data_IF_978297088487
#
_entry.id   IF_978297088487
#
_cell.length_a   1.000
_cell.length_b   1.000
_cell.length_c   1.000
_cell.angle_alpha   90.00
_cell.angle_beta   90.00
_cell.angle_gamma   90.00
#
_symmetry.space_group_name_H-M   'P 1'
#
loop_
_entity.id
_entity.type
_entity.pdbx_description
1 polymer ?
#
# COMPACT_ATOMS: atom_id res chain seq x y z
N UNK A 1 22.98 34.79 3.47
CA UNK A 1 24.10 34.00 3.32
C UNK A 1 24.74 33.24 4.58
N UNK A 2 24.46 32.12 5.19
CA UNK A 2 25.08 32.00 6.44
C UNK A 2 25.19 30.30 6.29
N UNK A 3 26.15 29.60 6.10
CA UNK A 3 26.63 28.16 5.44
C UNK A 3 26.71 27.33 7.03
N UNK A 4 25.56 26.54 7.30
CA UNK A 4 25.96 25.60 8.67
C UNK A 4 24.91 24.64 8.59
N UNK A 5 24.65 23.70 7.96
CA UNK A 5 23.49 23.01 7.47
C UNK A 5 24.73 22.12 7.21
N UNK A 6 25.45 21.34 6.99
CA UNK A 6 26.20 20.24 7.25
C UNK A 6 27.21 19.56 8.33
N UNK A 7 27.36 18.69 9.05
CA UNK A 7 27.76 18.04 10.01
C UNK A 7 27.27 17.74 11.40
N UNK A 8 26.60 16.76 11.51
CA UNK A 8 25.62 16.36 12.35
C UNK A 8 26.33 14.87 12.74
N UNK A 9 25.21 14.18 11.39
CA UNK A 9 25.31 12.77 10.52
C UNK A 9 26.92 12.82 10.58
N UNK A 10 27.96 13.70 10.24
CA UNK A 10 28.98 12.92 9.28
C UNK A 10 29.50 13.32 10.76
N UNK A 11 29.33 13.32 12.51
CA UNK A 11 30.30 13.20 13.71
C UNK A 11 29.97 12.29 13.94
N UNK A 12 28.15 11.77 14.08
CA UNK A 12 28.71 10.38 14.69
C UNK A 12 29.16 9.59 13.52
N UNK A 13 29.50 9.65 12.67
CA UNK A 13 29.66 8.77 11.66
C UNK A 13 30.73 8.50 11.27
N UNK A 14 31.69 9.39 11.89
CA UNK A 14 32.98 9.75 12.24
C UNK A 14 33.56 8.94 13.05
N UNK A 15 32.46 8.33 13.87
CA UNK A 15 33.26 7.68 15.30
C UNK A 15 32.72 6.47 15.25
N UNK A 16 31.56 5.85 14.69
CA UNK A 16 31.45 4.53 14.30
C UNK A 16 30.75 4.25 13.02
N UNK A 17 31.53 3.98 12.29
CA UNK A 17 30.81 3.61 10.49
C UNK A 17 30.37 2.29 10.77
N UNK A 18 29.35 2.08 11.24
CA UNK A 18 29.19 0.70 11.01
C UNK A 18 28.36 0.54 9.30
N UNK A 19 29.05 -0.72 9.19
CA UNK A 19 28.74 -1.11 7.27
C UNK A 19 27.39 -1.31 7.24
N UNK A 20 26.85 -1.67 8.22
CA UNK A 20 25.52 -2.98 8.08
C UNK A 20 24.17 -1.52 7.90
N UNK A 21 24.82 0.08 8.85
CA UNK A 21 23.74 0.66 8.59
C UNK A 21 24.12 1.04 6.94
N UNK A 22 25.20 0.97 6.27
CA UNK A 22 25.41 1.54 4.97
C UNK A 22 24.93 0.40 4.01
N UNK A 23 24.79 -0.32 4.10
CA UNK A 23 24.39 -1.62 3.30
C UNK A 23 22.98 -1.70 3.21
N UNK A 24 22.17 -1.83 4.76
CA UNK A 24 20.54 -1.34 4.94
C UNK A 24 20.37 -0.19 4.15
N UNK A 25 21.15 0.68 4.49
CA UNK A 25 21.01 2.20 3.46
C UNK A 25 20.21 1.95 2.12
N UNK A 26 21.48 1.49 1.58
CA UNK A 26 21.57 0.89 -0.11
C UNK A 26 20.60 0.48 -0.47
N UNK A 27 19.27 -0.58 0.45
CA UNK A 27 18.43 -1.61 0.07
C UNK A 27 16.98 -0.54 -0.62
N UNK A 28 17.14 -0.73 -1.82
CA UNK A 28 16.30 0.30 -3.17
C UNK A 28 15.13 0.41 -2.27
N UNK A 29 14.35 -0.34 -0.89
CA UNK A 29 13.10 -0.52 -1.13
C UNK A 29 13.53 0.56 0.67
N UNK A 30 14.17 0.48 1.02
CA UNK A 30 14.38 0.99 2.58
C UNK A 30 15.06 2.32 2.19
N UNK A 31 15.50 2.29 1.35
CA UNK A 31 16.29 4.43 0.87
C UNK A 31 14.69 5.03 0.94
N UNK A 32 13.58 4.43 0.04
CA UNK A 32 12.55 5.28 -0.19
C UNK A 32 11.31 5.24 0.80
N UNK A 33 11.73 4.44 1.82
CA UNK A 33 10.88 3.83 3.51
C UNK A 33 11.53 5.06 4.50
N UNK A 34 12.64 5.45 4.55
CA UNK A 34 13.85 6.82 4.84
C UNK A 34 13.22 7.83 4.72
N UNK A 35 13.12 8.03 2.92
CA UNK A 35 12.69 9.91 2.38
C UNK A 35 10.84 9.37 2.97
N UNK A 36 10.28 8.55 2.60
CA UNK A 36 8.80 9.12 2.98
C UNK A 36 8.81 9.57 4.46
N UNK A 37 9.39 8.43 5.42
CA UNK A 37 9.52 8.99 6.88
C UNK A 37 10.33 10.28 7.11
N UNK A 38 11.00 10.58 6.55
CA UNK A 38 11.63 12.10 6.58
C UNK A 38 10.66 12.89 6.05
N UNK A 39 9.92 12.83 5.12
CA UNK A 39 8.77 14.10 4.76
C UNK A 39 7.52 13.82 5.75
N UNK A 40 7.45 12.90 5.99
CA UNK A 40 6.24 12.51 7.08
C UNK A 40 6.46 13.27 8.63
N UNK A 41 7.74 13.07 8.71
CA UNK A 41 8.14 13.90 9.99
C UNK A 41 8.07 15.18 9.82
N UNK A 42 8.68 16.16 8.95
CA UNK A 42 9.47 16.89 8.20
C UNK A 42 7.79 17.57 8.90
N UNK A 43 6.36 17.36 7.57
CA UNK A 43 5.05 17.64 7.95
C UNK A 43 4.76 17.45 9.05
N UNK A 44 5.08 16.59 10.15
CA UNK A 44 4.20 16.52 11.80
C UNK A 44 5.08 17.91 12.23
N UNK A 45 6.52 17.85 12.42
CA UNK A 45 7.06 18.92 12.82
C UNK A 45 6.56 20.26 12.35
N UNK A 46 6.49 20.75 11.23
CA UNK A 46 6.24 22.26 10.77
C UNK A 46 4.64 22.23 11.04
N UNK A 47 3.56 21.45 11.07
CA UNK A 47 1.84 21.84 11.53
C UNK A 47 1.95 22.80 12.02
N UNK A 48 2.29 22.93 13.33
CA UNK A 48 2.05 24.28 14.01
C UNK A 48 3.12 24.68 14.56
N UNK A 49 3.60 25.63 15.73
CA UNK A 49 4.48 26.38 16.08
C UNK A 49 5.06 25.43 17.61
N UNK A 50 4.10 25.07 18.30
CA UNK A 50 4.15 24.23 19.31
C UNK A 50 5.09 22.79 19.07
N UNK A 51 4.36 22.43 18.04
CA UNK A 51 5.30 20.92 17.32
C UNK A 51 6.61 21.05 17.28
N UNK A 52 6.58 21.96 16.44
CA UNK A 52 8.01 22.38 15.72
C UNK A 52 9.27 22.55 16.68
N UNK A 53 8.47 23.66 17.74
CA UNK A 53 9.73 24.02 19.00
C UNK A 53 9.68 22.11 19.60
N UNK A 54 8.93 21.69 19.75
CA UNK A 54 8.79 20.53 20.69
C UNK A 54 9.85 19.38 19.95
N UNK A 55 9.92 19.31 18.38
CA UNK A 55 10.48 18.08 17.59
C UNK A 55 12.01 19.21 17.34
N UNK A 56 11.94 20.11 17.26
CA UNK A 56 13.33 21.04 17.11
C UNK A 56 13.89 20.84 18.15
N UNK A 57 13.12 20.94 19.47
CA UNK A 57 13.94 20.49 21.01
C UNK A 57 14.37 19.40 20.86
N UNK A 58 13.98 18.07 20.36
CA UNK A 58 14.26 17.01 20.86
C UNK A 58 15.35 16.79 20.06
N UNK A 59 15.16 16.74 18.44
CA UNK A 59 16.91 17.41 17.83
C UNK A 59 17.68 17.68 18.14
N UNK A 60 17.69 18.72 19.04
CA UNK A 60 18.55 19.06 19.65
C UNK A 60 19.41 18.66 20.92
N UNK A 61 18.67 18.23 20.95
CA UNK A 61 19.12 17.57 22.51
C UNK A 61 19.97 16.24 22.43
N UNK A 62 19.53 15.33 21.26
CA UNK A 62 19.84 14.32 20.49
C UNK A 62 21.28 14.80 20.28
N UNK A 63 21.71 15.65 19.34
CA UNK A 63 22.59 16.62 18.97
C UNK A 63 23.59 16.88 20.15
N UNK A 64 23.11 17.38 20.94
CA UNK A 64 23.90 17.81 21.73
C UNK A 64 24.62 16.28 23.10
N UNK A 65 23.62 15.45 22.95
CA UNK A 65 23.25 13.65 23.39
C UNK A 65 24.87 13.32 22.57
N UNK A 66 24.88 13.53 21.36
CA UNK A 66 26.05 12.70 20.38
C UNK A 66 27.51 13.62 20.76
N UNK A 67 27.50 15.07 20.61
CA UNK A 67 28.38 15.65 21.12
C UNK A 67 29.28 15.93 22.47
N UNK A 68 28.23 15.14 23.72
CA UNK A 68 28.68 15.23 24.95
C UNK A 68 29.29 13.19 25.20
N UNK A 69 28.78 12.36 24.08
CA UNK A 69 28.99 11.29 23.68
C UNK A 69 30.34 10.68 23.05
N UNK A 70 30.48 11.44 22.51
CA UNK A 70 31.67 11.71 21.41
C UNK A 70 33.17 10.80 22.37
N UNK A 71 33.65 11.60 23.49
CA UNK A 71 35.08 10.99 23.74
C UNK A 71 34.72 9.44 24.14
N UNK A 72 33.31 8.95 24.45
CA UNK A 72 33.45 7.39 25.35
C UNK A 72 33.02 6.79 23.96
N UNK A 73 33.01 7.35 23.41
CA UNK A 73 32.46 6.26 21.95
C UNK A 73 33.55 4.79 21.51
N UNK A 74 34.58 5.13 21.60
CA UNK A 74 36.09 4.52 21.64
C UNK A 74 35.77 3.47 23.22
N UNK A 75 35.40 3.44 24.18
CA UNK A 75 35.11 2.32 24.82
C UNK A 75 34.44 1.38 24.56
N UNK A 76 33.40 1.78 23.55
CA UNK A 76 32.29 0.42 22.80
C UNK A 76 32.78 -0.21 21.76
N UNK A 77 33.75 0.68 20.86
CA UNK A 77 34.02 0.30 19.90
C UNK A 77 34.51 -1.32 19.37
N UNK A 78 34.62 -1.48 20.80
CA UNK A 78 34.68 -3.60 20.16
C UNK A 78 33.33 -4.09 20.14
N UNK A 79 32.45 -3.74 21.13
CA UNK A 79 31.12 -4.44 21.29
C UNK A 79 30.30 -3.68 19.87
N UNK A 80 30.49 -2.45 18.99
CA UNK A 80 30.14 -2.22 18.44
C UNK A 80 30.36 -2.77 16.72
N UNK A 81 31.47 -2.89 16.67
CA UNK A 81 32.38 -4.22 15.54
C UNK A 81 31.42 -5.06 16.02
N UNK A 82 31.77 -5.81 17.12
CA UNK A 82 30.93 -7.29 16.90
C UNK A 82 29.82 -7.35 16.43
N UNK A 83 29.30 -6.24 17.28
CA UNK A 83 27.44 -6.23 16.26
C UNK A 83 27.28 -6.25 14.99
N UNK A 84 28.01 -5.08 14.68
CA UNK A 84 28.53 -4.28 12.97
C UNK A 84 28.35 -5.70 12.26
N UNK A 85 29.31 -6.89 12.35
CA UNK A 85 29.28 -7.85 11.62
C UNK A 85 29.00 -8.95 11.77
N UNK A 86 28.18 -9.24 13.13
CA UNK A 86 26.83 -10.06 13.07
C UNK A 86 25.50 -9.51 12.27
N UNK A 87 25.53 -8.23 12.01
CA UNK A 87 24.34 -7.50 11.25
C UNK A 87 25.22 -7.59 9.68
N UNK A 88 26.48 -7.46 9.60
CA UNK A 88 26.62 -7.79 7.93
C UNK A 88 25.89 -9.42 7.92
N UNK A 89 26.74 -10.34 8.31
CA UNK A 89 26.65 -11.61 8.32
C UNK A 89 25.19 -12.06 8.16
N UNK A 90 24.21 -11.29 8.53
CA UNK A 90 22.91 -11.69 8.60
C UNK A 90 22.24 -10.99 7.40
N UNK A 91 23.00 -9.78 7.21
CA UNK A 91 22.35 -9.45 6.03
C UNK A 91 22.79 -10.16 5.13
N UNK A 92 24.44 -10.63 4.47
CA UNK A 92 24.61 -11.63 3.69
C UNK A 92 23.78 -12.60 3.80
N UNK A 93 23.15 -13.45 4.81
CA UNK A 93 22.23 -14.42 5.08
C UNK A 93 20.87 -14.17 3.62
N UNK A 94 20.03 -12.67 4.08
CA UNK A 94 19.19 -12.17 3.48
C UNK A 94 19.83 -12.29 2.36
N UNK A 95 20.52 -12.04 1.79
CA UNK A 95 20.48 -11.25 0.36
C UNK A 95 21.13 -12.59 -0.11
N UNK A 96 21.60 -14.21 0.08
CA UNK A 96 21.68 -14.98 -0.20
C UNK A 96 20.48 -15.85 -0.73
N UNK A 97 19.70 -15.58 0.65
CA UNK A 97 18.37 -16.74 0.53
C UNK A 97 17.01 -15.78 0.16
N UNK A 98 17.60 -14.48 -0.50
CA UNK A 98 15.93 -13.44 -0.62
C UNK A 98 16.71 -12.63 -1.44
N UNK A 99 17.39 -12.89 -2.54
CA UNK A 99 17.87 -12.30 -3.59
C UNK A 99 17.01 -10.89 -4.19
N UNK A 100 15.85 -11.16 -4.17
CA UNK A 100 14.67 -9.76 -4.76
C UNK A 100 14.93 -8.34 -3.49
N UNK A 101 15.70 -8.89 -2.19
CA UNK A 101 16.02 -7.20 -1.98
C UNK A 101 17.12 -6.43 -2.19
N UNK A 102 17.20 -7.01 -3.30
CA UNK A 102 18.38 -6.12 -4.33
C UNK A 102 17.48 -5.58 -4.91
N UNK A 103 16.71 -6.04 -5.47
CA UNK A 103 16.00 -5.24 -6.56
C UNK A 103 15.05 -3.87 -5.78
N UNK A 104 14.83 -2.95 -7.14
CA UNK A 104 13.73 -1.83 -6.79
C UNK A 104 12.38 -2.58 -6.01
N UNK A 105 11.46 -1.90 -5.58
CA UNK A 105 10.23 -2.53 -5.46
C UNK A 105 9.09 -2.85 -6.66
N UNK A 106 9.65 -1.75 -7.60
CA UNK A 106 8.57 -1.71 -8.56
C UNK A 106 9.35 -2.89 -9.60
N UNK A 107 10.48 -3.38 -9.69
CA UNK A 107 10.74 -4.65 -10.30
C UNK A 107 10.58 -6.27 -9.90
N UNK A 108 10.35 -6.15 -8.48
CA UNK A 108 9.71 -7.27 -7.62
C UNK A 108 8.65 -7.68 -8.14
N UNK A 109 7.99 -6.30 -7.97
CA UNK A 109 6.07 -6.76 -8.50
C UNK A 109 6.19 -6.83 -9.93
N UNK A 110 6.84 -6.50 -11.08
CA UNK A 110 6.61 -6.74 -12.43
C UNK A 110 7.72 -8.36 -12.53
N UNK A 111 8.41 -8.68 -11.63
CA UNK A 111 8.62 -9.87 -11.80
C UNK A 111 7.90 -11.06 -11.06
N UNK A 112 7.21 -10.61 -9.92
CA UNK A 112 5.94 -11.54 -9.56
C UNK A 112 4.53 -11.49 -10.63
N UNK A 113 4.38 -10.58 -11.13
CA UNK A 113 3.00 -10.48 -11.81
C UNK A 113 3.54 -11.26 -13.45
N UNK A 114 5.16 -10.97 -14.27
CA UNK A 114 4.87 -11.63 -15.34
C UNK A 114 5.17 -13.49 -14.76
N UNK A 115 5.88 -13.51 -13.78
CA UNK A 115 5.93 -15.03 -13.44
C UNK A 115 4.66 -15.64 -13.08
N UNK A 116 4.00 -14.95 -12.69
CA UNK A 116 2.91 -15.37 -12.59
C UNK A 116 1.65 -16.01 -13.75
N UNK A 117 1.84 -14.77 -14.75
CA UNK A 117 1.33 -14.73 -16.02
C UNK A 117 1.91 -15.79 -16.84
N UNK A 118 3.05 -15.77 -16.90
CA UNK A 118 3.70 -17.12 -17.38
C UNK A 118 3.45 -18.16 -17.32
N UNK A 119 3.46 -18.48 -15.70
CA UNK A 119 2.92 -19.70 -15.60
C UNK A 119 1.30 -19.83 -15.65
N UNK A 120 0.63 -18.80 -15.41
CA UNK A 120 -0.78 -19.25 -15.64
C UNK A 120 -0.54 -19.94 -17.45
N UNK A 121 0.09 -19.09 -18.25
CA UNK A 121 -0.45 -19.31 -19.73
C UNK A 121 0.35 -20.05 -20.01
N UNK A 122 1.36 -20.63 -19.40
CA UNK A 122 2.45 -21.19 -19.60
C UNK A 122 1.55 -23.58 -19.16
N UNK A 123 0.53 -23.38 -18.11
CA UNK A 123 0.18 -24.68 -17.33
C UNK A 123 -1.06 -24.96 -17.13
N UNK A 124 -1.81 -23.35 -17.15
CA UNK A 124 -3.17 -23.12 -16.93
C UNK A 124 -4.08 -22.98 -17.92
N UNK A 125 -3.77 -22.48 -19.17
CA UNK A 125 -4.03 -22.06 -20.17
C UNK A 125 -4.54 -23.26 -21.03
N UNK A 126 -3.26 -23.93 -21.05
CA UNK A 126 -3.31 -25.53 -21.93
C UNK A 126 -4.14 -26.55 -21.81
N UNK A 127 -4.49 -26.39 -19.94
CA UNK A 127 -5.39 -27.36 -19.55
C UNK A 127 -6.53 -26.63 -19.67
N UNK A 128 -7.11 -25.37 -19.60
CA UNK A 128 -7.94 -24.54 -20.16
C UNK A 128 -8.57 -24.77 -21.36
N UNK A 129 -7.79 -25.02 -22.39
CA UNK A 129 -7.91 -25.28 -23.73
C UNK A 129 -7.98 -26.77 -24.09
N UNK A 130 -7.92 -27.65 -23.39
CA UNK A 130 -8.19 -28.64 -23.36
C UNK A 130 -9.27 -29.05 -23.13
N UNK A 131 -9.39 -28.51 -21.71
CA UNK A 131 -10.90 -29.09 -21.08
C UNK A 131 -12.05 -28.73 -21.79
N UNK A 132 -11.73 -27.33 -22.63
CA UNK A 132 -12.89 -26.60 -23.26
C UNK A 132 -12.77 -27.12 -24.58
N UNK A 133 -12.31 -27.86 -25.38
CA UNK A 133 -12.20 -28.64 -26.91
C UNK A 133 -12.91 -30.25 -26.27
N UNK A 134 -12.54 -30.52 -25.04
CA UNK A 134 -13.37 -31.92 -24.76
C UNK A 134 -14.77 -31.69 -24.54
N UNK A 135 -15.29 -30.49 -23.90
CA UNK A 135 -16.43 -29.70 -23.60
C UNK A 135 -17.11 -29.36 -24.76
N UNK A 136 -16.93 -28.38 -25.32
CA UNK A 136 -17.48 -27.79 -26.38
C UNK A 136 -18.24 -28.58 -27.26
N UNK A 137 -18.04 -29.83 -27.24
CA UNK A 137 -18.61 -31.05 -28.45
C UNK A 137 -20.02 -31.22 -27.45
N UNK A 138 -19.79 -31.61 -26.41
CA UNK A 138 -20.66 -32.53 -25.46
C UNK A 138 -22.06 -31.30 -25.00
N UNK A 139 -21.60 -30.03 -25.25
CA UNK A 139 -22.33 -28.61 -24.45
C UNK A 139 -23.27 -28.52 -26.08
N UNK A 140 -22.12 -28.66 -27.42
CA UNK A 140 -23.22 -28.23 -27.91
C UNK A 140 -24.10 -29.11 -29.02
N UNK A 141 -24.10 -30.74 -28.72
CA UNK A 141 -25.25 -31.56 -29.15
C UNK A 141 -26.12 -31.24 -28.00
N UNK A 142 -26.02 -30.98 -26.57
CA UNK A 142 -26.74 -30.81 -25.41
C UNK A 142 -27.98 -29.68 -25.89
N UNK A 143 -27.49 -28.88 -26.13
CA UNK A 143 -28.10 -27.52 -27.05
C UNK A 143 -29.12 -28.00 -28.04
N UNK A 144 -28.56 -28.67 -28.97
CA UNK A 144 -29.34 -29.41 -30.49
C UNK A 144 -30.65 -30.25 -29.79
N UNK A 145 -30.23 -30.86 -28.90
CA UNK A 145 -31.46 -31.75 -28.25
C UNK A 145 -32.46 -31.30 -27.59
N UNK A 146 -31.75 -29.44 -27.13
CA UNK A 146 -33.08 -29.05 -25.90
C UNK A 146 -33.32 -28.18 -26.36
N UNK A 147 -32.92 -27.36 -27.55
CA UNK A 147 -33.01 -25.97 -28.74
C UNK A 147 -34.81 -26.07 -28.74
N UNK A 148 -35.29 -27.43 -29.58
CA UNK A 148 -36.83 -28.11 -30.03
C UNK A 148 -37.17 -27.32 -28.68
N UNK A 149 -37.69 -27.97 -27.84
CA UNK A 149 -37.89 -27.99 -26.54
C UNK A 149 -38.31 -26.23 -25.66
N UNK A 150 -37.30 -25.60 -25.79
CA UNK A 150 -36.64 -24.13 -25.72
C UNK A 150 -37.94 -23.25 -26.61
N UNK A 151 -37.88 -23.76 -27.85
CA UNK A 151 -38.41 -22.91 -28.49
C UNK A 151 -39.67 -23.34 -28.44
N UNK A 152 -40.39 -24.57 -27.79
CA UNK A 152 -41.77 -24.88 -27.84
C UNK A 152 -41.85 -23.77 -26.87
N UNK A 153 -41.29 -23.80 -25.38
CA UNK A 153 -41.33 -22.96 -24.74
C UNK A 153 -41.47 -21.89 -24.79
N UNK A 154 -40.73 -20.57 -25.34
CA UNK A 154 -40.37 -19.52 -25.52
C UNK A 154 -41.29 -18.52 -25.74
N UNK A 155 -42.69 -19.43 -26.32
CA UNK A 155 -44.09 -17.84 -26.18
C UNK A 155 -45.30 -18.43 -25.11
N UNK A 156 -44.32 -19.57 -24.03
CA UNK A 156 -45.11 -19.17 -22.85
C UNK A 156 -44.06 -18.76 -21.47
N UNK A 157 -42.75 -18.45 -21.41
CA UNK A 157 -41.73 -18.01 -20.82
C UNK A 157 -41.82 -16.40 -21.18
N UNK A 158 -41.71 -15.70 -22.50
CA UNK A 158 -41.42 -14.44 -22.68
C UNK A 158 -42.49 -13.25 -22.31
N UNK A 159 -44.22 -13.82 -21.77
CA UNK A 159 -45.03 -13.11 -21.47
C UNK A 159 -44.77 -12.94 -19.31
N UNK A 160 -44.01 -13.96 -19.31
CA UNK A 160 -43.62 -13.93 -17.78
C UNK A 160 -42.01 -13.44 -17.54
N UNK A 161 -41.24 -13.28 -18.09
CA UNK A 161 -39.99 -12.57 -18.34
C UNK A 161 -40.66 -11.12 -18.63
N UNK A 162 -41.04 -10.77 -19.42
CA UNK A 162 -41.82 -9.29 -19.83
C UNK A 162 -42.20 -8.76 -18.24
N UNK A 163 -43.08 -9.72 -17.37
CA UNK A 163 -43.96 -9.28 -16.78
C UNK A 163 -42.94 -9.45 -15.34
N UNK A 164 -41.95 -9.84 -15.53
CA UNK A 164 -40.81 -10.24 -14.29
C UNK A 164 -39.87 -8.89 -14.34
N UNK A 165 -39.43 -8.41 -15.81
CA UNK A 165 -38.65 -7.17 -16.22
C UNK A 165 -39.76 -6.17 -15.36
N UNK A 166 -41.01 -6.06 -15.63
CA UNK A 166 -41.84 -5.42 -15.72
C UNK A 166 -41.81 -4.65 -14.11
N UNK A 167 -42.02 -6.13 -13.49
CA UNK A 167 -42.41 -5.93 -11.85
C UNK A 167 -41.01 -5.77 -11.52
N UNK A 168 -39.59 -6.24 -11.46
CA UNK A 168 -38.54 -5.10 -11.29
C UNK A 168 -38.22 -4.22 -10.92
N UNK A 169 -38.74 -3.24 -12.89
CA UNK A 169 -38.07 -2.25 -12.83
C UNK A 169 -39.45 -1.25 -11.59
N UNK A 170 -40.63 -1.97 -11.34
CA UNK A 170 -41.31 -1.49 -10.38
C UNK A 170 -41.36 -1.57 -9.01
N UNK A 171 -40.02 -2.49 -8.48
CA UNK A 171 -39.46 -2.74 -7.65
C UNK A 171 -38.85 -1.92 -6.85
N UNK A 172 -37.60 -1.53 -8.36
CA UNK A 172 -36.37 -0.75 -8.31
C UNK A 172 -37.03 1.09 -8.05
N UNK A 173 -38.05 1.50 -8.45
CA UNK A 173 -38.88 2.11 -8.42
C UNK A 173 -39.28 2.74 -7.41
N UNK A 174 -40.42 1.72 -6.73
CA UNK A 174 -40.41 1.99 -5.52
C UNK A 174 -39.50 1.62 -4.17
N UNK A 175 -38.39 0.75 -4.22
CA UNK A 175 -37.19 1.26 -3.61
C UNK A 175 -36.31 2.62 -3.55
N UNK A 176 -37.03 3.14 -4.74
CA UNK A 176 -36.60 5.04 -4.51
C UNK A 176 -37.31 5.82 -4.37
N UNK A 177 -38.92 5.01 -3.38
CA UNK A 177 -39.72 6.37 -2.70
C UNK A 177 -39.59 5.55 -1.01
N UNK A 178 -38.69 4.59 -0.82
CA UNK A 178 -38.94 4.26 0.53
C UNK A 178 -37.84 5.17 1.12
N UNK A 179 -37.38 6.05 0.56
CA UNK A 179 -36.22 7.34 1.19
C UNK A 179 -36.98 8.48 1.34
N UNK A 180 -38.31 8.21 1.82
CA UNK A 180 -39.63 9.40 2.09
C UNK A 180 -40.36 9.57 3.28
N UNK A 181 -39.57 8.87 4.24
CA UNK A 181 -41.01 9.37 5.43
C UNK A 181 -40.27 10.16 6.46
N UNK A 182 -40.68 11.37 7.38
CA UNK A 182 -40.63 12.98 7.70
C UNK A 182 -38.79 12.83 8.58
N UNK A 183 -38.77 14.17 7.78
CA UNK A 183 -37.51 14.67 9.21
C UNK A 183 -38.66 15.03 10.78
N UNK A 184 -38.07 14.04 11.41
CA UNK A 184 -38.09 14.47 12.83
C UNK A 184 -36.38 13.91 13.64
N UNK A 185 -35.68 15.17 13.89
CA UNK A 185 -34.46 15.22 14.78
C UNK A 185 -33.87 14.49 15.39
N UNK A 186 -33.20 14.07 15.75
CA UNK A 186 -32.30 13.61 17.01
C UNK A 186 -32.81 11.66 17.65
N UNK A 187 -30.90 11.68 16.90
CA UNK A 187 -29.99 10.80 17.69
C UNK A 187 -28.71 11.07 16.95
N UNK A 188 -27.40 11.20 17.97
CA UNK A 188 -26.20 11.49 18.29
C UNK A 188 -25.53 10.61 18.25
N UNK A 189 -24.63 10.04 17.51
CA UNK A 189 -23.66 9.42 18.21
C UNK A 189 -22.79 8.39 16.89
N UNK A 190 -21.61 8.69 16.43
CA UNK A 190 -20.19 8.07 16.13
C UNK A 190 -19.59 7.38 15.06
N UNK A 191 -19.43 8.40 14.30
CA UNK A 191 -17.66 8.02 13.82
C UNK A 191 -17.25 9.01 12.90
N UNK A 192 -15.91 9.11 12.95
CA UNK A 192 -14.97 10.09 13.03
C UNK A 192 -14.69 10.67 11.01
N UNK A 193 -14.42 11.77 11.11
CA UNK A 193 -13.68 12.73 11.37
C UNK A 193 -12.27 12.71 10.20
N UNK A 194 -11.59 13.48 9.99
CA UNK A 194 -10.15 13.77 9.33
C UNK A 194 -10.50 13.74 8.18
N UNK A 195 -11.00 13.72 7.04
CA UNK A 195 -11.36 14.45 5.55
C UNK A 195 -11.27 15.93 4.87
N UNK A 196 -11.76 16.82 6.06
CA UNK A 196 -12.37 18.32 5.19
C UNK A 196 -11.76 19.27 6.26
N UNK A 197 -10.50 19.59 6.31
CA UNK A 197 -9.85 21.22 6.42
C UNK A 197 -9.02 22.19 5.47
N UNK A 198 -9.32 21.31 4.17
CA UNK A 198 -8.31 21.75 2.86
C UNK A 198 -9.20 22.22 1.72
N UNK A 199 -10.71 23.52 1.70
CA UNK A 199 -11.15 24.54 0.87
C UNK A 199 -12.57 25.01 1.95
N UNK A 200 -12.42 26.23 2.43
CA UNK A 200 -12.11 27.01 1.34
C UNK A 200 -11.91 28.14 2.75
N UNK A 201 -11.11 28.94 2.77
CA UNK A 201 -10.86 30.44 3.58
C UNK A 201 -9.49 31.12 2.23
N UNK A 202 -10.62 31.83 0.96
CA UNK A 202 -10.09 32.32 -0.06
C UNK A 202 -11.27 32.48 -0.41
N UNK A 203 -12.58 33.16 0.23
CA UNK A 203 -13.19 34.44 0.10
C UNK A 203 -13.94 35.02 1.20
N UNK A 204 -13.46 36.11 1.66
CA UNK A 204 -14.17 36.92 2.36
C UNK A 204 -13.56 37.55 3.56
N UNK A 205 -12.72 38.73 2.56
CA UNK A 205 -12.31 39.83 3.34
C UNK A 205 -11.24 40.83 2.94
N UNK A 206 -12.25 41.35 1.68
CA UNK A 206 -11.72 42.67 1.47
C UNK A 206 -12.42 42.85 -0.16
#
# INVERSE_FOLDING_TARGET
MSPSEVNQNTTLNALTQMESIDRIAHIPAIEQTVQVATTIYEKVKDYNNVTNWTFSTAESTVQKAIEISTPVVNQFEGPIKKMDGLLCSGLDYVEEKIPAVKLPPGEVLFQMYTSTKGYVNDKLQPAIQTARDVMEPAVHVALQVMEPAVKLAEPFVQPAMETACALKHRVEEMLHIKSSEPQRKEEKSLECDECLEHQEQSIHSS
#
